data_IF_684902343862
#
_entry.id   IF_684902343862
#
_cell.length_a   1.000
_cell.length_b   1.000
_cell.length_c   1.000
_cell.angle_alpha   90.00
_cell.angle_beta   90.00
_cell.angle_gamma   90.00
#
_symmetry.space_group_name_H-M   'P 1'
#
loop_
_entity.id
_entity.type
_entity.pdbx_description
1 polymer ?
#
# COMPACT_ATOMS: atom_id res chain seq x y z
N UNK A 1 -10.87 -26.34 -7.42
CA UNK A 1 -10.52 -24.82 -7.00
C UNK A 1 -9.84 -25.43 -5.79
N UNK A 2 -8.42 -25.35 -6.26
CA UNK A 2 -6.96 -26.03 -5.54
C UNK A 2 -7.26 -24.77 -3.94
N UNK A 3 -7.29 -25.70 -2.64
CA UNK A 3 -7.46 -24.20 -1.52
C UNK A 3 -6.19 -24.00 -1.25
N UNK A 4 -6.03 -22.70 -1.23
CA UNK A 4 -4.90 -22.40 -0.67
C UNK A 4 -4.76 -22.18 0.54
N UNK A 5 -3.68 -23.35 1.41
CA UNK A 5 -3.38 -23.53 2.78
C UNK A 5 -2.89 -21.76 3.80
N UNK A 6 -3.99 -21.44 4.33
CA UNK A 6 -3.52 -19.98 4.94
C UNK A 6 -2.66 -20.66 6.24
N UNK A 7 -1.27 -20.02 5.83
CA UNK A 7 -0.28 -20.33 7.29
C UNK A 7 -0.48 -19.15 7.96
N UNK A 8 0.37 -19.47 8.91
CA UNK A 8 0.35 -17.84 10.44
C UNK A 8 1.42 -17.02 9.72
N UNK A 9 2.75 -17.19 9.05
CA UNK A 9 2.87 -16.07 7.99
C UNK A 9 2.26 -15.36 7.04
N UNK A 10 1.74 -16.22 6.47
CA UNK A 10 0.06 -15.71 5.24
C UNK A 10 -0.29 -14.78 6.17
N UNK A 11 -0.82 -15.16 7.48
CA UNK A 11 -1.94 -14.53 7.76
C UNK A 11 -0.98 -12.89 8.18
N UNK A 12 0.30 -12.88 8.90
CA UNK A 12 0.65 -11.89 8.90
C UNK A 12 1.24 -10.61 7.64
N UNK A 13 1.41 -11.36 6.49
CA UNK A 13 1.31 -10.62 5.05
C UNK A 13 -0.38 -10.02 5.06
N UNK A 14 -0.93 -10.92 5.13
CA UNK A 14 -2.46 -9.83 5.41
C UNK A 14 -2.60 -8.57 6.27
N UNK A 15 -2.12 -9.32 7.49
CA UNK A 15 -2.38 -7.84 8.14
C UNK A 15 -1.24 -6.70 7.87
N UNK A 16 0.00 -7.11 7.79
CA UNK A 16 0.74 -5.91 6.72
C UNK A 16 0.07 -5.16 5.79
N UNK A 17 -0.62 -5.97 4.48
CA UNK A 17 -1.05 -5.55 3.74
C UNK A 17 -2.71 -4.08 4.34
N UNK A 18 -2.90 -4.59 4.97
CA UNK A 18 -3.95 -3.41 5.53
C UNK A 18 -3.37 -3.03 6.03
N UNK A 19 -2.26 -2.59 7.08
CA UNK A 19 -1.56 -1.87 7.46
C UNK A 19 -1.20 -0.55 6.50
N UNK A 20 -0.29 -0.74 5.20
CA UNK A 20 0.00 -0.21 4.18
C UNK A 20 -1.45 0.28 3.37
N UNK A 21 -2.58 -0.51 3.18
CA UNK A 21 -3.25 0.24 2.77
C UNK A 21 -4.40 1.31 3.76
N UNK A 22 -4.13 1.37 4.79
CA UNK A 22 -4.86 2.75 5.23
C UNK A 22 -3.55 3.86 5.44
N UNK A 23 -2.72 3.51 5.15
CA UNK A 23 -1.21 4.60 4.82
C UNK A 23 -1.60 5.68 4.08
N UNK A 24 -1.54 4.76 3.18
CA UNK A 24 -1.78 5.33 1.17
C UNK A 24 -3.19 6.18 1.83
N UNK A 25 -4.18 5.91 2.53
CA UNK A 25 -5.49 6.79 2.20
C UNK A 25 -5.19 7.80 3.47
N UNK A 26 -3.80 7.75 4.78
CA UNK A 26 -4.28 9.09 5.56
C UNK A 26 -2.83 9.49 5.03
N UNK A 27 -1.68 9.37 4.25
CA UNK A 27 -1.05 10.16 3.15
C UNK A 27 -1.84 11.41 2.25
N UNK A 28 -2.51 10.42 1.82
CA UNK A 28 -3.42 11.24 0.89
C UNK A 28 -4.28 12.46 1.76
N UNK A 29 -5.15 12.08 2.77
CA UNK A 29 -5.36 13.03 4.02
C UNK A 29 -5.05 14.23 4.07
N UNK A 30 -3.40 13.85 4.85
CA UNK A 30 -2.83 14.88 4.94
C UNK A 30 -2.46 15.60 4.02
N UNK A 31 -2.34 15.41 3.10
CA UNK A 31 -1.98 16.23 1.84
C UNK A 31 -3.05 17.22 1.32
N UNK A 32 -4.12 16.70 1.66
CA UNK A 32 -5.63 17.62 1.26
C UNK A 32 -5.46 18.92 2.37
N UNK A 33 -5.16 18.06 3.54
CA UNK A 33 -5.53 19.25 4.65
C UNK A 33 -4.22 20.25 4.65
N UNK A 34 -2.80 19.93 4.18
CA UNK A 34 -1.83 20.95 4.27
C UNK A 34 -2.31 22.11 3.05
N UNK A 35 -2.71 21.65 1.97
CA UNK A 35 -3.28 22.42 1.22
C UNK A 35 -4.45 23.08 1.63
N UNK A 36 -5.31 22.84 1.90
CA UNK A 36 -6.35 23.83 2.40
C UNK A 36 -5.77 24.70 3.61
N UNK A 37 -4.95 24.16 4.12
CA UNK A 37 -4.34 24.99 5.29
C UNK A 37 -3.45 26.41 4.73
N UNK A 38 -2.98 25.88 3.55
CA UNK A 38 -2.37 27.03 2.75
C UNK A 38 -3.31 27.79 1.55
N UNK A 39 -4.35 28.05 2.50
CA UNK A 39 -5.39 28.95 1.60
C UNK A 39 -5.98 28.25 0.28
N UNK A 40 -5.75 27.13 -0.61
CA UNK A 40 -6.73 27.00 -1.53
C UNK A 40 -7.67 26.66 -1.21
N UNK A 41 -8.63 26.88 -1.86
CA UNK A 41 -9.82 26.42 -2.20
C UNK A 41 -10.18 24.61 -2.80
N UNK A 42 -11.06 24.22 -1.82
CA UNK A 42 -11.36 22.52 -1.84
C UNK A 42 -11.34 21.96 -3.05
N UNK A 43 -11.84 22.00 -4.37
CA UNK A 43 -11.09 21.24 -5.52
C UNK A 43 -10.11 21.54 -6.14
N UNK A 44 -9.25 22.73 -5.37
CA UNK A 44 -7.47 23.49 -5.98
C UNK A 44 -7.08 22.11 -5.01
N UNK A 45 -7.42 22.41 -3.47
CA UNK A 45 -6.98 21.36 -2.44
C UNK A 45 -7.07 19.89 -2.52
N UNK A 46 -7.74 19.48 -3.42
CA UNK A 46 -7.84 17.92 -3.60
C UNK A 46 -6.83 17.87 -4.65
N UNK A 47 -7.08 18.60 -6.22
CA UNK A 47 -6.08 17.64 -7.21
C UNK A 47 -5.08 18.31 -6.65
N UNK A 48 -4.15 19.05 -6.30
CA UNK A 48 -2.79 19.17 -5.82
C UNK A 48 -2.27 18.68 -5.04
N UNK A 49 -3.69 18.39 -3.91
CA UNK A 49 -3.09 16.57 -2.59
C UNK A 49 -2.86 15.69 -3.67
N UNK A 50 -3.87 15.01 -4.03
CA UNK A 50 -4.09 13.74 -5.06
C UNK A 50 -2.80 13.78 -5.71
N UNK A 51 -2.56 14.84 -6.95
CA UNK A 51 -1.55 14.42 -7.38
C UNK A 51 -0.15 14.41 -6.72
N UNK A 52 0.59 15.25 -5.38
CA UNK A 52 1.37 14.83 -4.58
C UNK A 52 1.70 13.28 -4.09
N UNK A 53 0.03 13.12 -3.31
CA UNK A 53 0.26 12.07 -3.00
C UNK A 53 0.04 10.75 -2.97
N UNK A 54 0.05 10.81 -4.33
CA UNK A 54 0.03 9.16 -5.61
C UNK A 54 1.86 9.14 -5.63
N UNK A 55 2.35 10.26 -6.10
CA UNK A 55 3.99 9.85 -6.38
C UNK A 55 4.53 8.56 -4.42
N UNK A 56 4.10 9.73 -3.79
CA UNK A 56 4.46 8.96 -2.18
C UNK A 56 3.55 7.42 -2.09
N UNK A 57 2.44 7.09 -3.03
CA UNK A 57 2.10 5.73 -2.58
C UNK A 57 2.51 4.99 -3.28
N UNK A 58 2.62 5.60 -4.68
CA UNK A 58 3.45 4.79 -5.78
C UNK A 58 4.80 4.12 -5.27
N UNK A 59 5.46 4.74 -4.76
CA UNK A 59 7.18 4.76 -4.20
C UNK A 59 6.67 3.60 -3.17
N UNK A 60 5.89 3.82 -2.41
CA UNK A 60 6.15 3.19 -1.04
C UNK A 60 5.07 1.75 -1.60
N UNK A 61 4.32 1.45 -2.23
CA UNK A 61 3.80 0.69 -2.55
C UNK A 61 4.85 -0.27 -3.83
N UNK A 62 5.51 -0.16 -4.58
CA UNK A 62 6.65 -0.43 -5.36
C UNK A 62 7.56 -1.12 -4.44
N UNK A 63 8.20 -0.44 -3.07
CA UNK A 63 8.91 -0.74 -2.34
C UNK A 63 8.72 -1.98 -1.93
N UNK A 64 7.34 -2.28 -1.35
CA UNK A 64 6.84 -3.36 -0.96
C UNK A 64 6.91 -4.62 -1.53
N UNK A 65 6.28 -4.10 -3.17
CA UNK A 65 6.63 -5.17 -4.00
C UNK A 65 8.01 -5.54 -4.84
N UNK A 66 9.06 -4.81 -4.71
CA UNK A 66 9.79 -5.58 -4.80
C UNK A 66 10.63 -6.46 -3.37
N UNK A 67 10.42 -6.14 -1.79
CA UNK A 67 10.57 -6.73 -1.10
C UNK A 67 9.72 -7.57 -0.63
N UNK A 68 8.60 -8.27 -1.09
CA UNK A 68 7.87 -9.29 -1.50
C UNK A 68 8.34 -10.19 -2.88
N UNK A 69 8.92 -9.69 -3.95
CA UNK A 69 9.36 -10.89 -4.90
C UNK A 69 10.97 -11.12 -4.14
N UNK A 70 11.21 -10.26 -3.79
CA UNK A 70 12.75 -10.92 -3.18
C UNK A 70 12.58 -11.82 -1.67
N UNK A 71 11.66 -11.65 -1.08
CA UNK A 71 11.43 -13.05 0.16
C UNK A 71 10.71 -14.43 -1.16
N UNK A 72 10.18 -14.00 -1.71
CA UNK A 72 9.27 -15.56 -2.94
C UNK A 72 10.59 -15.90 -3.35
N UNK A 73 11.43 -14.86 -3.94
CA UNK A 73 12.49 -15.23 -4.49
C UNK A 73 14.10 -15.78 -3.95
N UNK A 74 14.08 -15.75 -2.50
CA UNK A 74 15.01 -15.91 -2.00
C UNK A 74 15.17 -17.20 -1.29
N UNK A 75 13.15 -17.89 -1.03
CA UNK A 75 12.98 -18.66 0.30
C UNK A 75 11.74 -19.49 -0.91
N UNK A 76 11.42 -19.31 -1.93
CA UNK A 76 10.88 -20.31 -2.85
C UNK A 76 11.55 -20.77 -4.08
N UNK A 77 12.15 -20.31 -4.66
CA UNK A 77 13.11 -20.99 -5.66
C UNK A 77 14.54 -21.64 -5.18
N UNK A 78 14.84 -21.96 -5.38
CA UNK A 78 16.71 -22.27 -5.38
C UNK A 78 17.53 -21.87 -6.15
N UNK A 79 17.11 -21.74 -7.44
CA UNK A 79 17.74 -21.71 -8.82
C UNK A 79 17.37 -19.85 -9.17
N UNK A 80 16.82 -19.23 -7.83
CA UNK A 80 17.17 -17.68 -8.27
C UNK A 80 17.86 -17.27 -8.02
N UNK A 81 18.23 -15.70 -8.79
CA UNK A 81 19.80 -15.12 -8.79
C UNK A 81 20.08 -14.49 -7.02
N UNK A 82 18.61 -13.84 -6.76
CA UNK A 82 18.06 -13.63 -5.27
C UNK A 82 18.39 -14.73 -3.85
N UNK A 83 18.62 -15.51 -4.14
CA UNK A 83 18.45 -17.31 -3.71
C UNK A 83 20.00 -17.50 -3.37
N UNK A 84 20.53 -17.05 -4.74
CA UNK A 84 21.98 -17.76 -4.84
C UNK A 84 23.07 -15.87 -4.29
N UNK A 85 22.07 -14.84 -3.79
CA UNK A 85 23.24 -13.64 -3.74
C UNK A 85 22.77 -13.55 -2.42
N UNK A 86 21.70 -13.77 -1.80
CA UNK A 86 21.23 -13.54 0.35
C UNK A 86 21.55 -14.79 0.55
N UNK A 87 22.04 -15.96 0.10
CA UNK A 87 22.48 -17.30 0.62
C UNK A 87 23.09 -17.31 1.96
N UNK A 88 24.51 -16.21 1.76
CA UNK A 88 25.02 -16.22 3.33
C UNK A 88 23.91 -15.37 4.55
N UNK A 89 23.28 -14.45 4.05
CA UNK A 89 22.09 -13.80 5.02
C UNK A 89 21.16 -14.68 5.48
N UNK A 90 20.45 -15.78 4.57
CA UNK A 90 19.84 -16.80 4.80
C UNK A 90 19.76 -18.42 4.76
N UNK A 91 21.24 -18.24 5.29
CA UNK A 91 21.48 -19.68 5.65
C UNK A 91 21.63 -20.02 7.20
N UNK A 92 21.02 -18.70 7.84
CA UNK A 92 20.91 -19.32 9.38
C UNK A 92 18.99 -19.61 9.40
N UNK A 93 18.31 -19.27 8.25
CA UNK A 93 16.94 -19.59 8.40
C UNK A 93 16.49 -20.93 8.20
N UNK A 94 17.28 -21.98 7.92
CA UNK A 94 16.65 -23.78 7.47
C UNK A 94 15.90 -23.80 6.21
N UNK A 95 15.90 -25.00 5.59
CA UNK A 95 15.51 -24.94 4.41
C UNK A 95 13.97 -25.49 4.59
N UNK A 96 13.12 -25.85 6.33
CA UNK A 96 11.61 -25.78 6.54
C UNK A 96 10.90 -24.86 6.63
N UNK A 97 11.96 -23.08 6.43
CA UNK A 97 11.07 -22.11 6.33
C UNK A 97 10.76 -21.55 4.72
N UNK A 98 11.17 -22.56 3.84
CA UNK A 98 11.05 -22.10 2.46
C UNK A 98 9.38 -22.16 2.03
N UNK A 99 8.33 -23.03 2.45
CA UNK A 99 7.06 -22.81 2.19
C UNK A 99 6.48 -21.25 2.86
N UNK A 100 7.00 -21.13 4.05
CA UNK A 100 6.25 -20.46 4.62
C UNK A 100 6.50 -18.99 5.09
N UNK A 101 8.01 -18.15 4.18
CA UNK A 101 7.80 -17.32 3.77
C UNK A 101 7.42 -16.73 2.40
N UNK A 102 7.65 -17.72 1.60
CA UNK A 102 6.86 -17.82 0.07
C UNK A 102 5.52 -17.53 0.38
N UNK A 103 4.57 -18.41 1.19
CA UNK A 103 3.03 -17.75 1.92
C UNK A 103 3.20 -16.55 2.18
N UNK A 104 3.87 -15.96 2.72
CA UNK A 104 3.93 -14.64 3.47
C UNK A 104 4.43 -13.76 2.11
N UNK A 105 5.45 -13.40 1.69
CA UNK A 105 5.69 -12.81 0.36
C UNK A 105 4.14 -12.83 -0.96
N UNK A 106 3.47 -14.17 -0.82
CA UNK A 106 2.59 -14.28 -1.81
C UNK A 106 1.29 -13.24 -1.40
N UNK A 107 1.00 -13.67 -0.20
CA UNK A 107 -0.37 -13.18 0.33
C UNK A 107 0.27 -11.13 0.36
N UNK A 108 1.01 -11.21 0.97
CA UNK A 108 1.89 -9.61 1.13
C UNK A 108 1.68 -8.99 -0.17
N UNK A 109 2.43 -9.65 -1.42
CA UNK A 109 1.97 -9.11 -3.00
C UNK A 109 0.64 -8.60 -3.25
N UNK A 110 0.35 -10.18 -3.19
CA UNK A 110 -1.45 -9.96 -3.62
C UNK A 110 -2.34 -8.85 -2.73
N UNK A 111 -2.14 -8.30 -1.48
CA UNK A 111 -2.22 -7.36 -0.87
C UNK A 111 -2.26 -6.25 -1.37
N UNK A 112 -1.13 -5.53 -1.01
CA UNK A 112 -0.57 -4.38 -2.38
C UNK A 112 -0.91 -4.44 -3.79
N UNK A 113 -0.91 -5.08 -4.14
CA UNK A 113 -1.35 -4.62 -6.04
C UNK A 113 -2.62 -4.74 -5.73
N UNK A 114 -3.82 -5.17 -4.70
CA UNK A 114 -5.35 -4.84 -4.39
C UNK A 114 -5.14 -3.63 -4.08
N UNK A 115 -4.37 -3.32 -2.69
CA UNK A 115 -4.61 -2.05 -2.14
C UNK A 115 -4.42 -1.13 -3.05
N UNK A 116 -3.28 -1.30 -3.85
CA UNK A 116 -3.24 -0.18 -4.96
C UNK A 116 -3.87 -0.26 -6.11
N UNK A 117 -4.60 -0.92 -6.27
CA UNK A 117 -5.73 -0.36 -7.34
C UNK A 117 -6.80 0.45 -6.52
N UNK A 118 -7.10 -0.20 -5.46
CA UNK A 118 -8.70 0.17 -4.82
C UNK A 118 -8.23 1.04 -4.31
N UNK A 119 -7.26 1.15 -3.38
CA UNK A 119 -6.83 2.20 -2.59
C UNK A 119 -6.46 3.48 -3.24
N UNK A 120 -5.98 3.81 -4.27
CA UNK A 120 -5.48 5.28 -5.46
C UNK A 120 -6.67 5.50 -6.45
N UNK A 121 -6.91 4.31 -7.22
CA UNK A 121 -8.01 4.63 -8.40
C UNK A 121 -9.50 4.99 -7.27
N UNK A 122 -10.07 4.28 -6.58
CA UNK A 122 -11.50 3.72 -6.11
C UNK A 122 -11.40 4.80 -5.63
N UNK A 123 -10.55 5.34 -4.39
CA UNK A 123 -10.20 6.60 -3.19
C UNK A 123 -10.48 7.69 -3.75
N UNK A 124 -9.82 7.98 -4.79
CA UNK A 124 -9.49 9.34 -5.72
C UNK A 124 -10.77 9.60 -6.51
N UNK A 125 -11.70 8.40 -7.25
CA UNK A 125 -12.66 8.34 -8.16
C UNK A 125 -13.71 8.87 -6.89
N UNK A 126 -14.10 7.97 -6.01
CA UNK A 126 -14.84 8.37 -5.02
C UNK A 126 -14.95 10.15 -4.26
N UNK A 127 -13.36 10.44 -4.17
CA UNK A 127 -13.75 11.80 -3.27
C UNK A 127 -13.98 13.06 -4.14
N UNK A 128 -13.47 12.46 -5.39
CA UNK A 128 -13.32 13.61 -6.59
C UNK A 128 -14.89 13.70 -7.05
N UNK A 129 -15.91 12.11 -6.94
CA UNK A 129 -17.01 12.23 -7.36
C UNK A 129 -18.02 13.02 -6.07
N UNK A 130 -17.44 12.76 -4.95
CA UNK A 130 -18.38 13.19 -3.69
C UNK A 130 -18.12 14.45 -3.42
N UNK A 131 -17.30 15.30 -3.97
CA UNK A 131 -16.95 16.66 -3.75
C UNK A 131 -17.73 17.81 -5.09
N UNK A 132 -18.02 16.93 -5.60
CA UNK A 132 -19.01 17.68 -6.62
C UNK A 132 -20.67 18.39 -5.63
N UNK A 133 -20.63 17.41 -4.46
CA UNK A 133 -22.14 17.84 -4.11
C UNK A 133 -21.42 19.06 -2.98
N UNK A 134 -22.77 19.80 -2.69
CA UNK A 134 -22.89 21.03 -2.23
C UNK A 134 -23.06 20.53 -0.62
N UNK A 135 -22.67 19.27 -0.43
CA UNK A 135 -22.83 18.78 0.72
C UNK A 135 -21.75 18.44 1.46
N UNK A 136 -20.63 18.00 1.02
CA UNK A 136 -19.23 17.43 1.03
C UNK A 136 -18.36 18.86 0.56
N UNK A 137 -18.78 19.84 0.34
CA UNK A 137 -17.41 21.19 0.22
C UNK A 137 -17.27 21.57 1.10
N UNK A 138 -17.82 21.11 2.46
CA UNK A 138 -17.25 21.75 3.62
C UNK A 138 -15.92 21.55 3.97
N UNK A 139 -15.16 22.67 3.91
CA UNK A 139 -13.71 22.38 4.42
C UNK A 139 -13.79 21.98 5.79
N UNK A 140 -13.91 21.72 7.06
CA UNK A 140 -14.46 21.00 7.82
C UNK A 140 -14.16 19.87 7.98
N UNK A 141 -14.92 19.11 6.81
CA UNK A 141 -14.94 17.64 6.25
C UNK A 141 -13.03 16.87 5.77
N UNK A 142 -12.40 17.68 5.64
CA UNK A 142 -11.20 17.72 5.13
C UNK A 142 -10.21 18.21 6.27
N UNK A 143 -10.71 18.24 7.24
CA UNK A 143 -9.34 18.84 8.19
C UNK A 143 -8.62 20.46 8.03
N UNK A 144 -9.09 21.05 7.08
CA UNK A 144 -9.04 22.18 6.73
C UNK A 144 -9.64 23.40 8.12
N UNK A 145 -8.79 24.74 8.53
CA UNK A 145 -9.23 25.01 9.67
C UNK A 145 -10.33 26.21 9.09
N UNK A 146 -11.14 26.85 10.18
CA UNK A 146 -12.05 27.52 9.71
C UNK A 146 -11.70 28.81 9.66
N UNK A 147 -11.47 29.62 8.45
CA UNK A 147 -11.14 31.00 8.50
C UNK A 147 -12.54 31.60 8.47
#
# INVERSE_FOLDING_TARGET
MDSSTLTIPGIAGIILAVGMGVDANIITGERIKEELNRGKNLNAALRSGYQRALSAIIDGNITTIIVAIILMGAFGVPTSVFARLLRPLFFAFGASTEGVIYSFGYTLMVGVLLNFVMGVLASRLMVMSLSNFKIFQNKKLYGGEQA
#
